data_IF_591766997875
#
_entry.id   IF_591766997875
#
_cell.length_a   1.000
_cell.length_b   1.000
_cell.length_c   1.000
_cell.angle_alpha   90.00
_cell.angle_beta   90.00
_cell.angle_gamma   90.00
#
_symmetry.space_group_name_H-M   'P 1'
#
loop_
_entity.id
_entity.type
_entity.pdbx_description
1 polymer ?
#
# COMPACT_ATOMS: atom_id res chain seq x y z
N UNK A 1 8.95 25.62 20.35
CA UNK A 1 8.67 25.67 19.25
C UNK A 1 7.50 25.37 18.80
N UNK A 2 6.69 26.50 17.78
CA UNK A 2 5.48 25.41 17.49
C UNK A 2 5.79 25.05 16.34
N UNK A 3 5.10 24.02 16.15
CA UNK A 3 5.14 22.73 14.48
C UNK A 3 5.02 23.56 13.77
N UNK A 4 5.67 23.70 12.11
CA UNK A 4 5.04 24.16 11.20
C UNK A 4 3.40 23.53 10.91
N UNK A 5 2.78 24.42 10.33
CA UNK A 5 1.34 23.67 9.42
C UNK A 5 1.69 22.89 8.22
N UNK A 6 0.76 22.15 7.85
CA UNK A 6 0.92 21.37 6.51
C UNK A 6 0.04 23.02 5.39
N UNK A 7 0.80 22.58 4.31
CA UNK A 7 0.46 23.26 2.93
C UNK A 7 -0.03 22.87 2.37
N UNK A 8 -1.51 22.78 2.12
CA UNK A 8 -2.70 22.55 1.39
C UNK A 8 -2.74 22.85 -0.24
N UNK A 9 -2.09 23.78 -0.57
CA UNK A 9 -1.48 24.82 -1.87
C UNK A 9 -1.70 23.67 -3.71
N UNK A 10 -1.20 22.66 -3.21
CA UNK A 10 -1.20 21.23 -4.44
C UNK A 10 -2.31 20.21 -3.68
N UNK A 11 -2.55 19.64 -4.98
CA UNK A 11 -2.94 18.54 -4.64
C UNK A 11 -2.10 17.77 -4.06
N UNK A 12 -2.78 16.93 -2.83
CA UNK A 12 -1.89 15.68 -2.45
C UNK A 12 -2.23 14.02 -3.16
N UNK A 13 -1.50 13.27 -3.49
CA UNK A 13 -1.43 11.95 -4.30
C UNK A 13 -0.15 11.04 -3.80
N UNK A 14 -1.09 9.89 -2.63
CA UNK A 14 -0.42 9.11 -2.81
C UNK A 14 0.39 7.97 -3.77
N UNK A 15 1.81 7.75 -3.68
CA UNK A 15 2.65 6.74 -4.61
C UNK A 15 3.13 6.36 -4.00
N UNK A 16 4.38 4.79 -4.72
CA UNK A 16 4.82 3.90 -4.37
C UNK A 16 5.46 3.57 -5.09
N UNK A 17 6.63 2.80 -4.52
CA UNK A 17 7.40 1.66 -5.64
C UNK A 17 6.87 0.61 -4.69
N UNK A 18 6.95 -0.82 -5.62
CA UNK A 18 6.41 -2.26 -6.08
C UNK A 18 7.29 -2.74 -6.84
N UNK A 19 7.75 -3.90 -6.61
CA UNK A 19 8.90 -4.68 -7.26
C UNK A 19 9.18 -5.83 -6.56
N UNK A 20 10.15 -6.41 -7.34
CA UNK A 20 11.30 -7.44 -6.67
C UNK A 20 12.05 -6.68 -5.85
N UNK A 21 12.73 -7.49 -5.03
CA UNK A 21 14.03 -7.90 -3.95
C UNK A 21 14.89 -7.22 -4.70
N UNK A 22 16.12 -6.17 -4.67
CA UNK A 22 16.86 -5.57 -5.32
C UNK A 22 17.33 -5.28 -6.59
N UNK A 23 15.66 -5.21 -6.78
CA UNK A 23 15.29 -3.96 -8.48
C UNK A 23 15.86 -2.38 -8.23
N UNK A 24 15.72 -2.23 -6.81
CA UNK A 24 16.92 -0.64 -6.62
C UNK A 24 14.74 -0.46 -6.27
N UNK A 25 14.11 -0.47 -5.48
CA UNK A 25 12.87 0.38 -4.87
C UNK A 25 13.52 1.62 -4.19
N UNK A 26 13.90 1.17 -2.83
CA UNK A 26 14.49 2.00 -2.08
C UNK A 26 15.70 3.45 -2.53
N UNK A 27 16.49 2.47 -3.51
CA UNK A 27 17.64 3.50 -4.03
C UNK A 27 16.91 4.60 -5.37
N UNK A 28 15.80 3.92 -5.80
CA UNK A 28 14.85 4.95 -6.79
C UNK A 28 14.01 5.94 -5.80
N UNK A 29 13.55 6.06 -4.89
CA UNK A 29 13.18 6.62 -3.81
C UNK A 29 13.84 7.61 -3.18
N UNK A 30 15.35 6.89 -2.62
CA UNK A 30 16.04 8.21 -2.42
C UNK A 30 16.63 9.20 -3.57
N UNK A 31 16.62 8.25 -4.80
CA UNK A 31 17.35 9.45 -6.23
C UNK A 31 16.08 10.61 -6.64
N UNK A 32 14.58 10.14 -6.49
CA UNK A 32 13.38 10.78 -6.39
C UNK A 32 13.78 12.54 -5.41
N UNK A 33 13.93 11.77 -4.34
CA UNK A 33 14.16 13.03 -3.15
C UNK A 33 15.39 14.25 -3.40
N UNK A 34 16.70 13.45 -4.15
CA UNK A 34 17.74 13.98 -4.12
C UNK A 34 17.56 15.15 -5.26
N UNK A 35 17.20 14.19 -6.63
CA UNK A 35 16.80 14.50 -7.75
C UNK A 35 15.49 15.99 -7.48
N UNK A 36 14.60 16.28 -6.81
CA UNK A 36 13.59 17.22 -6.49
C UNK A 36 13.88 18.22 -5.70
N UNK A 37 15.22 17.61 -4.60
CA UNK A 37 15.74 18.91 -4.25
C UNK A 37 16.56 19.34 -4.57
N UNK A 38 17.14 19.65 -5.69
CA UNK A 38 17.94 20.37 -6.43
C UNK A 38 16.88 21.05 -7.36
N UNK A 39 15.66 20.81 -7.78
CA UNK A 39 14.64 21.78 -8.37
C UNK A 39 14.03 22.57 -7.27
N UNK A 40 13.70 22.41 -6.32
CA UNK A 40 12.62 22.78 -5.11
C UNK A 40 13.40 22.35 -3.61
N UNK A 41 13.98 23.65 -2.77
CA UNK A 41 14.83 23.26 -1.72
C UNK A 41 13.82 23.12 -0.40
N UNK A 42 12.84 23.11 -0.58
CA UNK A 42 11.46 22.56 0.40
C UNK A 42 11.44 21.16 0.29
N UNK A 43 12.22 20.31 -0.64
CA UNK A 43 12.00 18.74 -0.43
C UNK A 43 13.85 18.41 0.38
N UNK A 44 13.28 17.69 1.11
CA UNK A 44 13.95 16.92 1.76
C UNK A 44 14.89 15.89 1.25
N UNK A 45 16.34 15.62 0.82
CA UNK A 45 16.99 14.26 0.56
C UNK A 45 16.91 13.68 1.63
N UNK A 46 16.29 12.08 1.73
CA UNK A 46 16.49 10.98 2.12
C UNK A 46 17.55 9.99 1.62
N UNK A 47 18.15 9.70 2.17
CA UNK A 47 19.58 8.61 1.71
C UNK A 47 18.98 7.56 1.88
N UNK A 48 19.42 6.39 1.24
CA UNK A 48 19.42 4.96 1.55
C UNK A 48 19.05 4.59 3.02
N UNK A 49 19.75 4.89 3.68
CA UNK A 49 19.85 4.41 5.46
C UNK A 49 19.04 5.11 6.33
N UNK A 50 18.36 6.54 5.74
CA UNK A 50 17.22 7.69 5.96
C UNK A 50 16.23 6.28 5.83
N UNK A 51 15.56 5.90 5.10
CA UNK A 51 14.73 5.13 4.35
C UNK A 51 14.32 3.86 5.37
N UNK A 52 15.32 2.80 5.31
CA UNK A 52 15.72 1.36 5.76
C UNK A 52 16.58 1.84 6.71
N UNK A 53 15.34 2.14 8.38
CA UNK A 53 16.47 2.57 9.11
C UNK A 53 16.59 1.92 10.47
N UNK A 54 15.85 0.40 10.25
CA UNK A 54 15.86 -0.38 11.03
C UNK A 54 17.12 -1.17 11.32
N UNK A 55 17.59 -1.47 12.68
CA UNK A 55 18.85 -2.65 12.52
C UNK A 55 18.65 -3.68 11.62
N UNK A 56 17.60 -4.36 11.43
CA UNK A 56 17.28 -5.66 10.82
C UNK A 56 17.43 -5.54 8.77
N UNK A 57 16.80 -4.21 9.00
CA UNK A 57 16.96 -3.80 7.36
C UNK A 57 18.37 -3.08 6.81
N UNK A 58 19.24 -2.81 7.69
CA UNK A 58 20.23 -2.38 7.72
C UNK A 58 21.51 -3.49 7.35
N UNK A 59 21.28 -4.21 8.50
CA UNK A 59 22.18 -5.62 8.30
C UNK A 59 22.29 -6.37 6.96
N UNK A 60 20.59 -6.56 6.78
CA UNK A 60 20.16 -7.73 5.66
C UNK A 60 20.06 -6.65 4.32
N UNK A 61 20.23 -5.38 4.48
CA UNK A 61 19.79 -4.89 2.75
C UNK A 61 19.06 -4.84 2.40
N UNK A 62 18.02 -5.38 3.09
CA UNK A 62 16.37 -5.18 2.53
C UNK A 62 15.21 -4.33 3.35
N UNK A 63 14.61 -4.07 2.59
CA UNK A 63 13.86 -2.83 3.15
C UNK A 63 12.23 -3.93 3.63
N UNK A 64 12.09 -4.20 4.72
CA UNK A 64 11.31 -4.95 6.07
C UNK A 64 9.61 -3.94 5.86
N UNK A 65 9.79 -2.97 6.56
CA UNK A 65 9.06 -2.34 6.95
C UNK A 65 8.43 -1.43 5.58
N UNK A 66 7.29 -0.76 5.01
CA UNK A 66 7.15 0.70 4.57
C UNK A 66 7.54 1.78 4.87
N UNK A 67 8.15 2.28 4.29
CA UNK A 67 8.90 3.68 5.02
C UNK A 67 7.83 4.58 4.01
N UNK A 68 7.56 5.74 4.75
CA UNK A 68 6.90 6.82 4.36
C UNK A 68 7.93 8.25 4.09
N UNK A 69 7.63 8.42 2.59
CA UNK A 69 8.58 9.44 2.40
C UNK A 69 7.81 10.61 1.64
N UNK A 70 7.91 12.46 2.01
CA UNK A 70 7.41 13.10 1.73
C UNK A 70 8.20 13.92 0.53
N UNK A 71 7.47 14.58 -0.70
CA UNK A 71 7.96 15.19 -1.56
C UNK A 71 7.00 16.21 -2.28
N UNK A 72 7.62 17.19 -3.08
CA UNK A 72 6.93 17.99 -3.78
C UNK A 72 7.30 18.00 -5.40
N UNK A 73 6.83 18.12 -6.40
CA UNK A 73 6.83 18.66 -7.82
C UNK A 73 6.24 20.02 -7.90
N UNK A 74 6.46 20.55 -9.21
CA UNK A 74 5.83 21.92 -9.27
C UNK A 74 4.14 21.84 -9.00
N UNK A 75 3.92 20.86 -9.51
CA UNK A 75 2.01 20.48 -9.43
C UNK A 75 1.50 19.52 -8.69
N UNK A 76 2.08 19.48 -7.84
CA UNK A 76 1.46 17.88 -6.48
C UNK A 76 2.65 17.71 -5.40
N UNK A 77 1.22 17.58 -4.50
CA UNK A 77 2.83 17.32 -3.06
C UNK A 77 2.23 15.34 -3.05
N UNK A 78 3.53 14.61 -2.64
CA UNK A 78 3.32 13.12 -2.50
C UNK A 78 4.14 12.47 -1.28
N UNK A 79 2.85 12.05 -0.91
CA UNK A 79 3.55 10.66 0.15
C UNK A 79 4.34 9.55 -0.57
N UNK A 80 4.92 9.25 -0.34
CA UNK A 80 6.00 8.24 -1.31
C UNK A 80 5.94 7.28 -0.18
N UNK A 81 5.39 5.40 -0.22
CA UNK A 81 5.38 4.52 0.13
C UNK A 81 6.61 3.77 -0.41
N UNK A 82 7.32 3.29 0.08
CA UNK A 82 8.46 1.87 -0.07
C UNK A 82 8.07 1.30 0.26
N UNK A 83 7.53 0.01 -0.33
CA UNK A 83 7.30 -0.98 -0.18
C UNK A 83 8.48 -2.57 -0.20
N UNK A 84 8.51 -3.12 0.97
CA UNK A 84 9.07 -4.25 0.68
C UNK A 84 8.95 -4.97 -0.75
N UNK A 85 10.20 -5.65 -0.67
CA UNK A 85 10.40 -6.71 -2.34
C UNK A 85 10.52 -8.08 -1.46
N UNK A 86 10.43 -8.50 -0.66
CA UNK A 86 10.78 -9.76 -0.06
C UNK A 86 9.44 -10.57 0.34
N UNK A 87 9.40 -12.05 -0.15
CA UNK A 87 7.93 -12.53 -0.38
C UNK A 87 7.39 -12.78 1.24
N UNK A 88 8.43 -12.51 2.45
CA UNK A 88 8.22 -13.05 4.08
C UNK A 88 7.29 -12.05 3.82
N UNK A 89 7.88 -10.49 3.54
CA UNK A 89 7.67 -9.01 4.41
C UNK A 89 6.10 -8.83 3.34
N UNK A 90 5.29 -9.84 2.64
CA UNK A 90 4.00 -9.06 1.67
C UNK A 90 2.68 -8.56 2.35
N UNK A 91 2.70 -8.91 3.94
CA UNK A 91 1.84 -8.03 4.53
C UNK A 91 2.36 -6.83 4.34
N UNK A 92 3.47 -6.27 4.34
CA UNK A 92 3.74 -4.88 4.22
C UNK A 92 3.77 -3.90 3.00
N UNK A 93 3.90 -4.82 2.10
CA UNK A 93 3.76 -5.23 0.83
C UNK A 93 1.93 -4.49 0.08
N UNK A 94 1.04 -5.33 1.01
CA UNK A 94 -0.29 -5.32 1.01
C UNK A 94 -0.50 -4.15 1.60
N UNK A 95 0.01 -3.78 2.63
CA UNK A 95 -0.72 -2.76 3.55
C UNK A 95 -0.13 -1.14 2.96
N UNK A 96 1.13 -1.65 2.48
CA UNK A 96 1.53 0.09 1.30
C UNK A 96 0.57 0.42 0.14
N UNK A 97 0.55 -0.74 -0.46
CA UNK A 97 0.18 -1.03 -1.67
C UNK A 97 -1.53 -0.61 -1.56
N UNK A 98 -2.43 -0.87 -0.86
CA UNK A 98 -3.71 -0.31 -0.64
C UNK A 98 -4.06 1.06 -0.20
N UNK A 99 -2.51 1.71 0.32
CA UNK A 99 -2.83 3.09 0.45
C UNK A 99 -2.20 3.81 -1.06
N UNK A 100 -2.07 3.42 -2.03
CA UNK A 100 -1.58 4.03 -3.34
C UNK A 100 -2.79 4.35 -4.16
N UNK A 101 -2.62 5.95 -4.62
CA UNK A 101 -3.05 6.36 -5.96
C UNK A 101 -2.87 6.18 -7.20
N UNK A 102 -1.75 5.71 -7.14
CA UNK A 102 -0.81 5.23 -8.16
C UNK A 102 0.49 4.44 -8.05
N UNK A 103 0.88 3.43 -8.11
CA UNK A 103 2.02 2.92 -8.30
C UNK A 103 3.44 3.01 -9.30
N UNK A 104 4.68 2.78 -9.00
CA UNK A 104 5.50 2.97 -9.57
C UNK A 104 6.11 1.13 -9.64
N UNK A 105 6.04 1.00 -10.53
CA UNK A 105 6.93 -0.61 -10.39
C UNK A 105 8.25 -0.66 -10.94
N UNK A 106 9.09 -0.93 -10.10
CA UNK A 106 10.28 -1.05 -10.50
C UNK A 106 10.79 -2.22 -10.75
N UNK A 107 11.66 -2.10 -12.22
CA UNK A 107 12.32 -3.69 -12.91
C UNK A 107 13.63 -3.16 -13.17
N UNK A 108 14.33 -4.36 -13.08
CA UNK A 108 15.65 -4.13 -13.31
C UNK A 108 16.06 -4.79 -15.15
N UNK A 109 16.61 -3.61 -15.47
CA UNK A 109 16.81 -4.06 -17.32
C UNK A 109 17.70 -5.62 -17.20
N UNK A 110 18.22 -5.80 -16.26
CA UNK A 110 19.08 -7.17 -16.28
C UNK A 110 18.43 -8.54 -15.87
N UNK A 111 17.32 -8.07 -15.04
CA UNK A 111 16.62 -9.59 -14.26
C UNK A 111 15.20 -9.57 -15.01
N UNK A 112 14.68 -8.31 -15.98
CA UNK A 112 13.44 -8.48 -16.03
C UNK A 112 12.52 -8.97 -15.28
N UNK A 113 11.38 -9.19 -15.28
CA UNK A 113 10.08 -9.25 -14.32
C UNK A 113 10.33 -10.68 -13.50
N UNK A 114 10.33 -10.84 -12.50
CA UNK A 114 10.95 -11.46 -11.38
C UNK A 114 9.63 -12.11 -10.85
N UNK A 115 9.64 -13.28 -10.03
CA UNK A 115 8.16 -13.91 -9.65
C UNK A 115 7.63 -12.81 -8.33
N UNK A 116 8.72 -11.92 -7.69
CA UNK A 116 7.87 -11.39 -6.94
C UNK A 116 7.11 -10.04 -7.43
N UNK A 117 7.09 -9.73 -9.19
CA UNK A 117 6.77 -8.72 -9.73
C UNK A 117 5.65 -8.38 -10.00
N UNK A 118 5.54 -10.55 -10.62
CA UNK A 118 4.34 -10.48 -11.01
C UNK A 118 2.94 -10.37 -9.48
N UNK A 119 3.87 -11.31 -8.47
CA UNK A 119 2.91 -11.01 -7.38
C UNK A 119 2.65 -9.79 -6.85
N UNK A 120 3.26 -8.71 -7.06
CA UNK A 120 2.89 -7.28 -6.15
C UNK A 120 2.02 -6.73 -7.46
N UNK A 121 2.50 -6.81 -8.49
CA UNK A 121 1.21 -6.44 -9.61
C UNK A 121 -0.33 -6.97 -9.64
N UNK A 122 -0.21 -8.16 -9.12
CA UNK A 122 -1.10 -8.67 -8.98
C UNK A 122 -2.08 -8.55 -7.51
N UNK A 123 -1.60 -8.00 -6.76
CA UNK A 123 -2.20 -7.94 -5.55
C UNK A 123 -2.31 -6.13 -5.21
N UNK A 124 -1.17 -5.74 -6.12
CA UNK A 124 -1.59 -4.16 -6.35
C UNK A 124 -3.31 -3.87 -7.31
N UNK A 125 -3.30 -4.86 -8.18
CA UNK A 125 -4.39 -4.85 -8.50
C UNK A 125 -5.74 -5.28 -7.66
N UNK A 126 -5.72 -6.27 -7.16
CA UNK A 126 -6.61 -6.46 -5.78
C UNK A 126 -6.81 -5.60 -4.88
N UNK A 127 -6.16 -4.54 -4.02
CA UNK A 127 -6.41 -3.51 -3.29
C UNK A 127 -6.52 -2.44 -3.98
N UNK A 128 -6.87 -2.54 -5.16
CA UNK A 128 -7.58 -1.48 -5.83
C UNK A 128 -6.67 0.01 -6.49
N UNK A 129 -5.11 -0.57 -6.59
CA UNK A 129 -4.45 0.72 -7.48
C UNK A 129 -4.54 0.75 -8.67
N UNK A 130 -5.08 1.94 -8.69
CA UNK A 130 -5.61 2.01 -10.33
C UNK A 130 -4.75 2.26 -11.32
N UNK A 131 -3.63 2.04 -11.50
CA UNK A 131 -2.72 2.53 -12.35
C UNK A 131 -0.97 2.86 -12.19
N UNK A 132 -0.28 2.23 -13.19
CA UNK A 132 1.11 2.13 -12.67
C UNK A 132 2.02 2.49 -13.59
N UNK A 133 3.11 3.65 -13.42
CA UNK A 133 4.09 3.78 -13.93
C UNK A 133 5.31 3.07 -13.79
N UNK A 134 5.86 2.57 -15.06
CA UNK A 134 7.05 1.57 -15.26
C UNK A 134 8.39 2.74 -14.62
N UNK A 135 9.26 1.75 -14.00
CA UNK A 135 10.94 2.45 -14.34
C UNK A 135 11.52 1.55 -14.52
N UNK A 136 12.26 1.37 -15.44
CA UNK A 136 13.48 -0.22 -15.76
C UNK A 136 14.63 0.39 -15.31
N UNK A 137 14.94 -0.22 -14.41
CA UNK A 137 16.23 0.56 -13.68
C UNK A 137 17.54 -0.20 -13.93
N UNK A 138 18.52 0.08 -13.36
CA UNK A 138 19.91 -0.16 -13.85
C UNK A 138 19.79 -0.87 -15.47
N UNK A 139 19.64 0.09 -16.66
CA UNK A 139 20.07 0.30 -17.64
C UNK A 139 21.44 1.04 -17.69
N UNK A 140 22.26 1.51 -16.63
CA UNK A 140 23.56 1.43 -16.71
C UNK A 140 24.60 0.12 -17.33
N UNK A 141 23.98 -1.07 -16.72
CA UNK A 141 24.38 -2.20 -16.84
C UNK A 141 24.28 -2.97 -17.73
N UNK A 142 22.82 -2.54 -18.73
CA UNK A 142 22.77 -3.10 -20.23
C UNK A 142 23.26 -2.84 -21.18
N UNK A 143 24.24 -3.20 -21.95
CA UNK A 143 24.93 -2.97 -23.27
C UNK A 143 24.11 -3.00 -24.54
N UNK A 144 23.04 -3.81 -24.34
CA UNK A 144 22.43 -4.33 -25.47
C UNK A 144 21.17 -3.00 -25.07
N UNK A 145 20.56 -2.60 -26.29
CA UNK A 145 19.65 -2.20 -26.44
C UNK A 145 18.39 -2.78 -26.57
N UNK A 146 18.51 -3.82 -26.94
CA UNK A 146 17.51 -4.90 -27.83
C UNK A 146 16.71 -5.58 -26.44
N UNK A 147 18.04 -6.18 -25.53
CA UNK A 147 17.66 -6.52 -24.48
C UNK A 147 16.85 -5.65 -23.46
N UNK A 148 16.48 -4.42 -23.44
CA UNK A 148 15.99 -3.34 -22.88
C UNK A 148 14.30 -3.60 -23.16
N UNK A 149 14.60 -3.43 -24.77
CA UNK A 149 13.31 -3.34 -25.38
C UNK A 149 12.53 -4.95 -25.26
N UNK A 150 13.38 -5.94 -25.34
CA UNK A 150 12.48 -7.53 -24.63
C UNK A 150 11.68 -7.20 -23.49
N UNK A 151 12.72 -6.80 -22.47
CA UNK A 151 12.18 -6.55 -20.63
C UNK A 151 10.97 -5.50 -20.72
N UNK A 152 10.97 -4.45 -21.38
CA UNK A 152 9.88 -3.19 -21.75
C UNK A 152 8.61 -4.15 -22.23
N UNK A 153 8.90 -5.00 -23.23
CA UNK A 153 7.46 -6.00 -23.81
C UNK A 153 6.98 -6.97 -22.49
N UNK A 154 7.60 -7.13 -22.11
CA UNK A 154 7.37 -8.28 -20.90
C UNK A 154 6.62 -8.01 -19.85
N UNK A 155 7.15 -6.64 -19.09
CA UNK A 155 6.47 -5.62 -18.19
C UNK A 155 5.51 -5.71 -19.05
N UNK A 156 5.01 -5.01 -20.49
CA UNK A 156 3.80 -4.66 -20.88
C UNK A 156 2.46 -5.84 -20.66
N UNK A 157 3.24 -6.69 -21.20
CA UNK A 157 2.66 -7.57 -21.66
C UNK A 157 1.70 -8.33 -19.82
N UNK A 158 2.75 -8.20 -18.84
CA UNK A 158 2.64 -8.84 -17.32
C UNK A 158 1.01 -7.37 -16.96
N UNK A 159 1.78 -6.47 -16.93
CA UNK A 159 0.12 -5.32 -16.56
C UNK A 159 -0.25 -5.51 -17.35
N UNK A 160 -0.96 -6.02 -18.73
CA UNK A 160 -2.03 -5.88 -19.57
C UNK A 160 -2.40 -7.50 -18.77
N UNK A 161 -1.95 -8.63 -18.75
CA UNK A 161 -2.55 -9.77 -17.99
C UNK A 161 -3.26 -9.33 -16.63
N UNK A 162 -2.61 -8.84 -15.80
CA UNK A 162 -3.54 -8.21 -14.36
C UNK A 162 -4.24 -6.95 -15.02
N UNK A 163 -4.98 -6.99 -15.70
CA UNK A 163 -6.16 -5.59 -16.30
C UNK A 163 -5.54 -4.21 -16.09
N UNK A 164 -4.14 -4.00 -16.21
CA UNK A 164 -3.56 -2.84 -16.52
C UNK A 164 -3.36 -2.24 -17.41
N UNK A 165 -3.35 -1.34 -18.06
CA UNK A 165 -3.72 -0.77 -19.39
C UNK A 165 -2.01 -0.53 -19.55
N UNK A 166 -1.12 -1.81 -20.33
CA UNK A 166 0.01 -2.16 -20.19
C UNK A 166 0.89 -1.23 -21.35
N UNK A 167 -0.07 -1.45 -22.73
CA UNK A 167 0.40 -0.63 -23.64
C UNK A 167 0.14 0.94 -23.37
N UNK A 168 -0.70 1.58 -22.95
CA UNK A 168 -0.73 3.21 -22.69
C UNK A 168 0.37 3.45 -20.98
N UNK A 169 0.54 2.59 -20.76
CA UNK A 169 1.75 2.65 -19.62
C UNK A 169 2.92 3.52 -19.89
N UNK A 170 3.27 4.51 -19.01
CA UNK A 170 4.02 4.97 -19.18
C UNK A 170 5.66 4.33 -18.52
N UNK A 171 6.40 4.24 -19.86
CA UNK A 171 7.78 3.38 -19.28
C UNK A 171 8.90 4.23 -19.34
N UNK A 172 9.68 4.36 -18.36
CA UNK A 172 10.84 5.23 -18.30
C UNK A 172 11.91 4.01 -17.50
N UNK A 173 13.12 4.37 -18.54
CA UNK A 173 14.23 3.86 -18.63
C UNK A 173 15.49 4.75 -18.01
N UNK A 174 16.29 4.19 -16.95
CA UNK A 174 17.09 5.02 -16.48
C UNK A 174 18.14 4.01 -15.19
N UNK A 175 18.73 4.91 -14.64
CA UNK A 175 19.57 4.07 -13.55
C UNK A 175 19.33 5.09 -12.18
N UNK A 176 18.77 4.37 -11.49
CA UNK A 176 18.52 5.09 -10.03
C UNK A 176 19.68 5.10 -8.93
N UNK A 177 20.74 4.17 -9.33
CA UNK A 177 22.17 4.75 -8.45
C UNK A 177 22.50 6.07 -9.57
N UNK A 178 23.07 5.73 -11.09
CA UNK A 178 23.35 6.99 -11.34
C UNK A 178 22.74 8.19 -11.28
N UNK A 179 21.62 7.88 -11.02
CA UNK A 179 20.76 9.40 -10.46
C UNK A 179 21.23 10.05 -9.34
N UNK A 180 21.21 8.93 -8.14
CA UNK A 180 21.84 9.38 -6.73
C UNK A 180 22.93 9.53 -6.81
N UNK A 181 23.91 9.53 -7.71
CA UNK A 181 25.49 9.39 -8.23
C UNK A 181 25.63 11.14 -8.50
N UNK A 182 24.18 11.53 -8.82
CA UNK A 182 24.48 12.79 -9.85
C UNK A 182 25.12 12.74 -11.07
N UNK A 183 24.82 11.93 -11.68
CA UNK A 183 24.95 11.62 -13.68
C UNK A 183 23.94 12.03 -14.31
N UNK A 184 24.39 13.61 -14.99
CA UNK A 184 22.69 14.23 -15.31
C UNK A 184 22.00 13.93 -16.31
N UNK A 185 22.47 12.69 -17.38
CA UNK A 185 21.62 11.67 -17.85
C UNK A 185 20.70 11.03 -17.38
N UNK A 186 20.96 10.30 -16.12
CA UNK A 186 20.42 9.46 -15.09
C UNK A 186 19.71 10.40 -14.24
N UNK A 187 19.82 11.56 -13.83
CA UNK A 187 18.81 12.47 -13.57
C UNK A 187 17.51 12.90 -13.82
N UNK A 188 17.82 13.55 -15.50
CA UNK A 188 17.05 13.67 -16.82
C UNK A 188 15.70 12.69 -16.70
N UNK A 189 15.99 11.31 -15.91
CA UNK A 189 14.94 10.26 -16.04
C UNK A 189 14.44 9.70 -15.11
N UNK A 190 14.72 10.97 -13.83
CA UNK A 190 14.08 11.01 -12.50
C UNK A 190 12.91 12.18 -12.80
N UNK A 191 13.37 12.98 -13.72
CA UNK A 191 12.58 14.26 -13.58
C UNK A 191 11.26 13.69 -14.82
N UNK A 192 12.00 12.97 -15.61
CA UNK A 192 10.88 12.22 -16.84
C UNK A 192 9.66 11.07 -16.14
N UNK A 193 10.45 10.21 -15.14
CA UNK A 193 9.80 9.58 -14.49
C UNK A 193 8.48 10.43 -13.43
N UNK A 194 9.01 11.37 -12.74
CA UNK A 194 8.01 12.30 -12.16
C UNK A 194 7.19 12.94 -13.31
N UNK A 195 7.60 13.69 -14.61
CA UNK A 195 6.66 14.14 -15.40
C UNK A 195 5.85 13.02 -15.35
N UNK A 196 6.05 12.22 -15.74
CA UNK A 196 5.15 11.02 -16.21
C UNK A 196 4.24 10.44 -15.05
N UNK A 197 4.43 10.53 -13.70
CA UNK A 197 3.56 10.62 -12.70
C UNK A 197 2.82 11.12 -12.49
N UNK A 198 2.92 12.79 -12.37
CA UNK A 198 2.40 14.08 -12.67
C UNK A 198 1.09 14.09 -13.56
N UNK A 199 1.24 13.29 -14.89
CA UNK A 199 0.79 13.16 -16.28
C UNK A 199 -0.16 11.76 -15.68
N UNK A 200 0.09 10.54 -15.85
CA UNK A 200 -0.92 9.62 -15.85
C UNK A 200 -1.80 9.48 -14.85
N UNK A 201 -0.94 9.33 -13.60
CA UNK A 201 -1.58 9.27 -11.89
C UNK A 201 -2.69 10.63 -11.78
N UNK A 202 -3.79 9.88 -12.17
CA UNK A 202 -5.33 10.50 -12.32
C UNK A 202 -4.95 11.47 -10.48
N UNK A 203 -5.79 12.29 -10.72
CA UNK A 203 -6.14 12.92 -9.20
C UNK A 203 -7.28 12.14 -8.56
N UNK A 204 -6.85 11.83 -7.15
CA UNK A 204 -7.94 10.75 -6.68
C UNK A 204 -9.28 11.37 -6.19
N UNK A 205 -10.10 11.14 -6.48
CA UNK A 205 -11.68 11.27 -5.81
C UNK A 205 -11.82 11.05 -4.27
N UNK A 206 -11.55 11.95 -3.45
CA UNK A 206 -11.57 11.82 -1.83
C UNK A 206 -12.88 11.30 -1.73
N UNK A 207 -13.35 10.85 -0.51
CA UNK A 207 -14.81 10.91 -0.33
C UNK A 207 -14.89 11.37 0.69
N UNK A 208 -14.71 12.36 1.13
CA UNK A 208 -14.38 12.80 2.37
C UNK A 208 -16.12 13.33 2.86
N UNK A 209 -17.46 13.51 2.39
CA UNK A 209 -18.19 13.26 2.62
C UNK A 209 -18.81 12.12 3.41
N UNK A 210 -18.00 10.99 3.16
CA UNK A 210 -18.57 9.81 4.06
C UNK A 210 -17.99 9.93 5.39
N UNK A 211 -18.92 9.31 6.39
CA UNK A 211 -18.24 8.91 7.28
C UNK A 211 -16.80 8.82 7.67
N UNK A 212 -16.20 9.57 8.85
CA UNK A 212 -14.45 9.17 9.09
C UNK A 212 -14.04 7.86 9.39
N UNK A 213 -13.35 7.32 8.36
CA UNK A 213 -12.53 5.94 9.00
C UNK A 213 -11.05 5.82 8.71
N UNK A 214 -10.18 5.57 9.69
CA UNK A 214 -8.71 5.69 9.39
C UNK A 214 -8.29 3.82 9.49
N UNK A 215 -7.88 3.34 8.91
CA UNK A 215 -6.84 1.78 9.08
C UNK A 215 -5.92 2.18 9.56
N UNK A 216 -5.46 1.32 11.17
CA UNK A 216 -4.22 1.53 11.84
C UNK A 216 -3.34 0.74 11.41
N UNK A 217 -2.24 1.38 10.96
CA UNK A 217 -0.59 0.69 10.43
C UNK A 217 0.34 0.65 11.87
N UNK A 218 0.48 1.66 12.66
CA UNK A 218 1.34 1.51 13.52
C UNK A 218 0.72 2.59 14.41
N UNK A 219 1.53 2.15 15.73
CA UNK A 219 1.54 2.61 17.13
C UNK A 219 2.31 3.22 17.76
N UNK A 220 2.50 4.40 18.19
CA UNK A 220 3.41 5.35 19.18
C UNK A 220 3.00 5.79 20.43
N UNK A 221 3.87 5.23 21.60
CA UNK A 221 3.51 6.70 22.84
C UNK A 221 4.53 7.85 22.73
N UNK A 222 3.95 8.55 22.61
CA UNK A 222 4.77 10.10 23.01
C UNK A 222 4.67 9.96 24.57
N UNK A 223 5.97 10.21 25.29
CA UNK A 223 5.85 10.81 26.41
C UNK A 223 5.20 11.96 26.91
N UNK A 224 4.37 11.91 27.78
CA UNK A 224 3.75 13.49 27.87
C UNK A 224 2.31 13.72 27.28
N UNK A 225 2.09 13.03 26.37
CA UNK A 225 1.20 13.54 25.05
C UNK A 225 0.12 12.09 24.90
N UNK A 226 0.03 10.77 25.13
CA UNK A 226 -0.35 9.74 24.96
C UNK A 226 -0.19 8.84 23.85
N UNK A 227 -1.07 8.13 23.25
CA UNK A 227 -0.77 7.33 22.17
C UNK A 227 -1.12 7.86 20.96
N UNK A 228 -0.13 7.76 19.70
CA UNK A 228 -0.30 8.11 18.69
C UNK A 228 -0.66 6.95 17.68
N UNK A 229 -1.76 7.25 16.84
CA UNK A 229 -1.86 5.68 15.57
C UNK A 229 -1.43 6.33 14.22
N UNK A 230 -1.10 5.67 13.71
CA UNK A 230 -0.84 6.32 11.77
C UNK A 230 -1.70 5.64 11.06
N UNK A 231 -2.18 6.03 9.77
CA UNK A 231 -2.81 5.09 8.70
C UNK A 231 -3.27 6.28 7.76
N UNK A 232 -3.27 5.83 6.82
CA UNK A 232 -3.77 6.44 5.79
C UNK A 232 -5.55 6.90 6.31
N UNK A 233 -6.14 8.10 5.85
CA UNK A 233 -7.46 8.62 6.33
C UNK A 233 -7.99 7.54 5.00
N UNK A 234 -9.23 6.96 5.13
CA UNK A 234 -9.68 5.98 3.82
C UNK A 234 -10.72 6.75 3.10
N UNK A 235 -11.61 7.45 4.55
CA UNK A 235 -12.54 8.43 4.00
C UNK A 235 -13.03 9.27 5.04
N UNK A 236 -13.77 10.80 4.78
CA UNK A 236 -14.32 11.43 5.47
C UNK A 236 -13.13 12.06 5.99
N UNK A 237 -13.80 12.65 7.08
CA UNK A 237 -12.99 13.96 7.67
C UNK A 237 -12.99 13.40 9.42
N UNK A 238 -11.59 14.34 9.89
CA UNK A 238 -11.45 14.16 11.59
C UNK A 238 -10.69 15.62 11.65
N UNK A 239 -11.61 16.39 12.79
CA UNK A 239 -10.72 17.56 13.16
C UNK A 239 -10.21 17.18 14.85
N UNK A 240 -9.61 17.81 15.09
CA UNK A 240 -9.02 17.69 16.18
C UNK A 240 -9.90 18.54 17.39
N UNK A 241 -10.36 17.48 18.85
CA UNK A 241 -11.41 17.40 19.34
C UNK A 241 -12.30 16.23 19.11
N UNK A 242 -12.88 16.25 17.96
CA UNK A 242 -13.67 15.03 17.07
C UNK A 242 -13.33 13.89 18.04
N UNK A 243 -14.73 13.18 18.95
CA UNK A 243 -15.20 12.17 18.91
C UNK A 243 -14.83 11.05 17.75
N UNK A 244 -14.30 9.93 18.38
CA UNK A 244 -14.11 8.80 17.45
C UNK A 244 -13.60 7.41 18.25
N UNK A 245 -14.13 6.39 17.45
CA UNK A 245 -13.96 4.85 18.39
C UNK A 245 -13.05 4.25 17.78
N UNK A 246 -12.09 3.45 18.17
CA UNK A 246 -11.38 2.43 17.74
C UNK A 246 -12.02 1.00 17.54
N UNK A 247 -11.83 0.14 16.39
CA UNK A 247 -13.40 -0.51 16.47
C UNK A 247 -11.99 -1.82 15.82
N UNK A 248 -12.41 -3.34 15.92
CA UNK A 248 -11.58 -4.51 15.45
C UNK A 248 -11.77 -4.99 16.52
N UNK A 249 -10.50 -6.06 16.98
CA UNK A 249 -10.45 -6.87 17.60
C UNK A 249 -10.76 -7.59 19.09
N UNK A 250 -10.94 -6.03 19.74
CA UNK A 250 -11.47 -5.77 21.13
C UNK A 250 -12.93 -5.39 21.01
N UNK A 251 -13.04 -5.13 21.72
CA UNK A 251 -14.04 -4.55 22.57
C UNK A 251 -13.90 -2.93 22.00
N UNK A 252 -15.49 -2.36 21.31
CA UNK A 252 -14.76 -0.55 20.87
C UNK A 252 -14.55 0.21 22.08
N UNK A 253 -13.87 1.03 22.05
CA UNK A 253 -13.66 1.79 22.68
C UNK A 253 -13.87 3.41 22.02
N UNK A 254 -14.47 4.34 22.47
CA UNK A 254 -14.61 5.78 22.65
C UNK A 254 -13.04 6.38 23.18
N UNK A 255 -13.07 7.66 21.99
CA UNK A 255 -11.51 8.29 22.17
C UNK A 255 -12.08 9.80 21.33
N UNK A 256 -10.95 10.87 21.87
CA UNK A 256 -11.15 11.66 21.39
C UNK A 256 -9.33 12.66 20.41
N UNK A 257 -9.82 12.52 19.65
CA UNK A 257 -8.90 13.24 18.65
C UNK A 257 -8.09 14.21 19.04
N UNK A 258 -6.68 14.37 19.76
CA UNK A 258 -6.30 15.41 20.67
C UNK A 258 -5.57 16.66 19.41
N UNK A 259 -5.35 15.77 18.03
CA UNK A 259 -3.89 16.40 17.43
C UNK A 259 -3.74 15.42 16.32
N UNK A 260 -3.43 15.99 15.09
CA UNK A 260 -3.35 15.70 13.46
C UNK A 260 -2.13 16.05 13.00
N UNK A 261 -1.35 15.32 12.63
CA UNK A 261 -0.18 15.49 11.69
C UNK A 261 -0.02 14.78 10.73
N UNK A 262 0.59 15.08 10.15
CA UNK A 262 1.32 14.78 8.45
C UNK A 262 2.41 14.98 8.55
N UNK A 263 3.56 13.97 7.87
CA UNK A 263 5.02 14.37 8.14
C UNK A 263 5.59 15.56 9.21
N UNK A 264 5.50 15.30 10.40
CA UNK A 264 5.66 16.13 11.74
C UNK A 264 5.37 17.65 11.43
N UNK A 265 4.31 17.74 10.89
CA UNK A 265 3.21 19.40 10.87
C UNK A 265 1.80 19.19 10.63
N UNK A 266 1.87 19.83 11.38
CA UNK A 266 0.50 20.22 12.54
C UNK A 266 -1.14 19.97 11.11
N UNK A 267 -1.91 19.82 11.43
CA UNK A 267 -3.06 19.71 11.08
C UNK A 267 -4.53 20.20 11.61
N UNK A 268 -5.06 21.23 11.04
CA UNK A 268 -6.46 21.27 11.75
C UNK A 268 -7.82 19.88 11.83
N UNK A 269 -7.45 19.20 10.54
CA UNK A 269 -8.41 18.27 10.03
C UNK A 269 -7.85 17.70 9.39
N UNK A 270 -7.78 16.15 9.54
CA UNK A 270 -7.05 15.35 8.76
C UNK A 270 -8.51 15.30 7.43
N UNK A 271 -8.31 14.86 6.29
CA UNK A 271 -9.01 14.16 4.83
C UNK A 271 -8.97 12.86 4.37
N UNK A 272 -9.76 12.07 3.86
CA UNK A 272 -9.31 11.19 3.04
C UNK A 272 -8.24 11.28 2.19
N UNK A 273 -7.39 10.72 2.32
CA UNK A 273 -6.66 10.21 1.80
C UNK A 273 -4.97 10.64 2.04
N UNK A 274 -4.93 12.22 3.33
CA UNK A 274 -4.04 11.96 4.02
C UNK A 274 -3.12 10.73 4.77
N UNK A 275 -2.10 10.38 4.56
CA UNK A 275 -0.82 9.61 5.80
C UNK A 275 -1.12 10.44 7.18
N UNK A 276 -1.93 10.35 7.84
CA UNK A 276 -2.21 11.13 8.88
C UNK A 276 -1.55 10.18 10.60
N UNK A 277 -0.94 11.32 11.33
CA UNK A 277 -0.86 10.52 13.07
C UNK A 277 -1.60 11.07 13.62
N UNK A 278 -2.34 10.38 14.21
CA UNK A 278 -3.83 10.95 15.19
C UNK A 278 -3.34 10.91 16.91
N UNK A 279 -3.34 11.41 17.36
CA UNK A 279 -2.94 11.18 18.95
C UNK A 279 -4.35 11.37 19.54
N UNK A 280 -4.36 10.39 20.51
CA UNK A 280 -5.73 9.94 21.25
C UNK A 280 -5.67 10.17 22.49
N UNK A 281 -6.79 10.61 22.86
CA UNK A 281 -6.52 11.15 24.09
C UNK A 281 -6.90 9.63 25.41
N UNK A 282 -6.39 9.50 26.11
CA UNK A 282 -6.87 8.37 27.24
C UNK A 282 -6.94 6.90 26.76
N UNK A 283 -5.91 6.61 25.57
CA UNK A 283 -5.96 5.54 25.59
C UNK A 283 -4.71 4.90 25.36
N UNK A 284 -4.45 3.55 25.86
CA UNK A 284 -3.15 3.00 26.21
C UNK A 284 -2.93 2.78 25.02
N UNK A 285 -1.22 2.63 25.09
CA UNK A 285 -0.83 1.80 23.77
C UNK A 285 -1.24 0.34 23.53
N UNK A 286 -1.19 -0.61 24.42
CA UNK A 286 -1.69 -1.52 24.63
C UNK A 286 -2.81 -2.09 24.27
N UNK A 287 -3.63 -1.16 24.22
CA UNK A 287 -5.29 -1.03 24.23
C UNK A 287 -5.55 -0.98 22.28
N UNK A 288 -4.33 -0.46 21.89
CA UNK A 288 -4.63 -0.42 20.19
C UNK A 288 -3.98 -1.73 19.53
N UNK A 289 -4.69 -2.65 18.37
CA UNK A 289 -3.37 -2.99 17.75
C UNK A 289 -3.43 -2.51 16.28
N UNK A 290 -2.88 -2.66 15.21
CA UNK A 290 -2.04 -2.95 13.90
C UNK A 290 -3.74 -3.64 13.31
N UNK A 291 -4.64 -3.21 12.51
CA UNK A 291 -5.21 -3.96 11.90
C UNK A 291 -6.94 -3.47 12.16
N UNK A 292 -7.00 -3.00 13.60
CA UNK A 292 -7.60 -2.12 14.15
C UNK A 292 -8.29 -0.74 13.22
N UNK A 293 -9.38 -0.24 13.33
CA UNK A 293 -9.76 1.31 12.34
C UNK A 293 -10.16 2.09 13.58
N UNK A 294 -9.68 3.82 13.28
CA UNK A 294 -10.27 4.51 13.92
C UNK A 294 -11.44 4.88 13.49
N UNK A 295 -12.22 5.18 13.74
CA UNK A 295 -13.79 5.46 12.77
C UNK A 295 -14.52 6.46 13.63
N UNK A 296 -15.55 7.25 12.76
CA UNK A 296 -16.52 8.19 13.46
C UNK A 296 -17.62 7.40 14.04
N UNK A 297 -18.11 7.62 15.17
CA UNK A 297 -18.87 6.71 16.31
C UNK A 297 -20.21 6.03 15.80
N UNK A 298 -20.36 4.82 16.03
CA UNK A 298 -21.31 4.09 15.76
C UNK A 298 -21.16 4.02 14.22
N UNK A 299 -20.16 4.24 12.96
CA UNK A 299 -20.54 4.57 11.68
C UNK A 299 -19.67 3.14 10.69
N UNK A 300 -18.61 2.15 11.73
CA UNK A 300 -18.80 0.91 11.15
C UNK A 300 -18.47 -0.21 12.63
N UNK A 301 -19.00 -1.39 12.34
CA UNK A 301 -19.07 -2.76 13.45
C UNK A 301 -18.04 -3.76 13.64
N UNK A 302 -17.59 -4.13 14.31
CA UNK A 302 -16.40 -5.46 13.91
C UNK A 302 -17.68 -6.59 13.57
N UNK A 303 -17.24 -7.55 13.12
CA UNK A 303 -17.60 -8.61 12.59
C UNK A 303 -16.75 -10.29 12.38
N UNK A 304 -17.06 -10.79 12.30
CA UNK A 304 -16.64 -12.34 12.49
C UNK A 304 -17.48 -13.22 11.25
N UNK A 305 -18.53 -13.07 11.01
CA UNK A 305 -19.16 -13.93 9.92
C UNK A 305 -19.96 -12.98 8.65
N UNK A 306 -19.30 -13.74 7.54
CA UNK A 306 -19.73 -12.18 6.54
C UNK A 306 -19.83 -13.92 4.89
N UNK A 307 -20.43 -13.34 3.66
CA UNK A 307 -19.98 -13.30 2.49
C UNK A 307 -19.76 -13.22 1.96
N UNK A 308 -18.25 -13.38 0.88
CA UNK A 308 -17.47 -13.00 -0.15
C UNK A 308 -17.43 -13.90 -1.22
N UNK A 309 -17.39 -12.61 -2.39
CA UNK A 309 -17.16 -13.01 -3.68
C UNK A 309 -15.93 -13.37 -4.13
N UNK A 310 -14.80 -14.51 -4.00
CA UNK A 310 -14.38 -14.97 -4.39
C UNK A 310 -13.38 -15.17 -5.97
N UNK A 311 -12.85 -14.93 -6.24
CA UNK A 311 -12.10 -15.28 -6.94
C UNK A 311 -10.34 -16.43 -6.81
N UNK A 312 -10.91 -17.40 -7.35
CA UNK A 312 -9.61 -18.56 -6.68
C UNK A 312 -8.24 -18.21 -7.86
N UNK A 313 -7.19 -18.26 -7.26
CA UNK A 313 -6.06 -17.81 -8.67
C UNK A 313 -6.16 -19.09 -8.91
N UNK A 314 -5.66 -19.37 -10.27
CA UNK A 314 -5.34 -20.36 -11.43
C UNK A 314 -3.73 -20.38 -11.17
N UNK A 315 -3.22 -21.47 -11.19
CA UNK A 315 -1.78 -21.81 -11.37
C UNK A 315 -0.90 -21.28 -11.80
N UNK A 316 -1.18 -20.79 -13.28
CA UNK A 316 -0.45 -20.09 -14.35
C UNK A 316 -0.61 -18.45 -13.64
N UNK A 317 -1.68 -17.64 -12.49
CA UNK A 317 -1.63 -17.06 -11.59
C UNK A 317 -0.69 -17.07 -10.36
N UNK A 318 -0.29 -17.75 -10.26
CA UNK A 318 0.66 -18.42 -8.57
C UNK A 318 -0.03 -18.73 -7.72
N UNK A 319 -1.23 -18.96 -8.01
CA UNK A 319 -2.08 -19.41 -7.05
C UNK A 319 -2.26 -21.01 -6.85
N UNK A 320 -2.57 -21.80 -6.45
CA UNK A 320 -3.25 -23.24 -6.24
C UNK A 320 -3.05 -23.69 -7.10
N UNK A 321 -2.35 -25.30 -6.87
CA UNK A 321 -2.61 -26.31 -7.88
C UNK A 321 -3.22 -27.59 -7.95
N UNK A 322 -3.84 -27.96 -6.91
CA UNK A 322 -4.85 -28.58 -5.94
C UNK A 322 -6.34 -27.85 -5.78
N UNK A 323 -7.86 -28.12 -6.22
CA UNK A 323 -8.86 -27.85 -5.34
C UNK A 323 -9.04 -27.65 -4.03
N UNK A 324 -9.36 -26.84 -3.19
CA UNK A 324 -10.07 -26.82 -1.69
C UNK A 324 -11.26 -27.84 -1.48
N UNK A 325 -11.45 -27.97 -0.52
CA UNK A 325 -12.75 -28.45 0.57
C UNK A 325 -13.02 -27.38 1.33
N UNK A 326 -14.57 -28.15 1.94
CA UNK A 326 -15.17 -27.66 2.98
C UNK A 326 -14.80 -27.59 4.32
N UNK A 327 -14.43 -26.72 4.91
CA UNK A 327 -14.14 -25.98 6.00
C UNK A 327 -12.07 -25.81 5.57
N UNK A 328 -11.86 -24.96 4.69
CA UNK A 328 -10.57 -24.69 4.25
C UNK A 328 -9.85 -23.51 5.13
N UNK A 329 -9.07 -23.30 5.39
CA UNK A 329 -8.31 -22.55 6.89
C UNK A 329 -7.20 -21.39 6.21
N UNK A 330 -7.89 -20.62 5.23
CA UNK A 330 -6.70 -19.62 4.74
C UNK A 330 -6.89 -18.33 5.72
N UNK A 331 -5.52 -17.53 5.51
CA UNK A 331 -5.93 -15.81 5.94
C UNK A 331 -6.31 -15.19 5.27
N UNK A 332 -7.16 -14.33 5.82
CA UNK A 332 -8.25 -13.41 5.05
C UNK A 332 -7.02 -11.96 5.19
N UNK A 333 -6.65 -11.53 4.23
CA UNK A 333 -5.86 -9.68 4.57
C UNK A 333 -7.14 -8.75 4.09
N UNK A 334 -7.53 -7.84 5.18
CA UNK A 334 -8.36 -6.55 4.94
C UNK A 334 -7.62 -5.68 5.82
N UNK A 335 -7.49 -4.61 4.77
CA UNK A 335 -6.65 -2.77 5.15
C UNK A 335 -5.26 -3.35 5.82
N UNK A 336 -4.86 -3.34 6.80
CA UNK A 336 -3.78 -3.46 7.63
C UNK A 336 -3.60 -4.76 8.42
N UNK A 337 -4.64 -5.48 8.64
CA UNK A 337 -4.46 -6.60 8.90
C UNK A 337 -4.66 -8.24 8.36
N UNK A 338 -4.60 -9.49 9.09
CA UNK A 338 -4.76 -10.53 8.25
C UNK A 338 -5.10 -11.54 9.43
N UNK A 339 -6.32 -12.23 9.19
CA UNK A 339 -7.39 -12.80 9.96
C UNK A 339 -7.57 -14.28 9.63
N UNK A 340 -6.75 -15.63 10.51
CA UNK A 340 -7.31 -16.74 10.00
C UNK A 340 -9.05 -17.33 10.05
N UNK A 341 -9.40 -17.59 9.02
CA UNK A 341 -10.92 -17.88 8.90
C UNK A 341 -11.20 -19.16 8.25
N UNK A 342 -12.05 -19.43 8.58
CA UNK A 342 -13.01 -20.84 7.85
C UNK A 342 -14.17 -20.63 6.77
N UNK A 343 -13.83 -21.20 5.56
CA UNK A 343 -14.36 -20.71 3.93
C UNK A 343 -15.13 -22.22 3.99
N UNK A 344 -16.68 -21.81 3.92
CA UNK A 344 -17.66 -22.73 3.66
C UNK A 344 -18.24 -22.77 2.51
N UNK A 345 -18.41 -23.59 1.99
CA UNK A 345 -18.13 -23.75 0.48
C UNK A 345 -20.33 -23.91 -0.05
N UNK A 346 -20.64 -23.23 -0.85
CA UNK A 346 -21.95 -22.98 -1.18
C UNK A 346 -22.57 -24.68 -1.34
N UNK A 347 -24.02 -24.68 -0.71
CA UNK A 347 -24.49 -26.36 -0.60
C UNK A 347 -24.66 -26.49 -2.39
N UNK A 348 -24.22 -28.20 -2.18
CA UNK A 348 -24.02 -28.99 -3.57
C UNK A 348 -22.83 -28.61 -4.12
N UNK A 349 -21.75 -27.94 -3.50
CA UNK A 349 -20.36 -27.31 -3.77
C UNK A 349 -19.34 -28.46 -3.40
N UNK A 350 -18.82 -29.16 -3.68
CA UNK A 350 -18.02 -30.24 -2.49
C UNK A 350 -16.55 -29.47 -2.65
N UNK A 351 -16.09 -29.23 -3.81
CA UNK A 351 -14.71 -28.74 -4.14
C UNK A 351 -15.14 -27.12 -4.64
N UNK A 352 -13.92 -26.36 -4.34
CA UNK A 352 -13.67 -25.55 -5.54
C UNK A 352 -12.11 -25.42 -6.28
N UNK A 353 -12.21 -24.98 -7.78
CA UNK A 353 -10.97 -25.19 -8.45
C UNK A 353 -10.25 -23.74 -8.57
N UNK A 354 -9.02 -23.95 -8.95
CA UNK A 354 -8.06 -22.76 -9.16
C UNK A 354 -8.55 -22.62 -10.44
N UNK A 355 -8.78 -21.08 -10.37
CA UNK A 355 -9.56 -20.46 -11.50
C UNK A 355 -11.13 -20.21 -11.23
N UNK A 356 -11.80 -20.68 -10.70
CA UNK A 356 -13.28 -20.04 -10.13
C UNK A 356 -13.59 -19.27 -9.79
N UNK A 357 -14.64 -18.51 -9.92
CA UNK A 357 -15.17 -17.86 -9.10
C UNK A 357 -16.50 -18.29 -8.21
N UNK A 358 -16.70 -18.19 -7.23
CA UNK A 358 -17.12 -18.88 -6.26
C UNK A 358 -17.82 -17.49 -4.62
N UNK A 359 -19.04 -17.41 -3.95
CA UNK A 359 -19.26 -16.98 -3.38
C UNK A 359 -18.94 -18.09 -1.83
N UNK A 360 -18.28 -17.82 -0.96
CA UNK A 360 -17.66 -18.82 0.31
C UNK A 360 -18.50 -17.52 1.78
N UNK A 361 -18.94 -18.64 2.62
CA UNK A 361 -19.73 -17.95 3.38
C UNK A 361 -18.14 -18.27 4.47
N UNK A 362 -17.53 -16.56 4.93
CA UNK A 362 -16.30 -16.94 5.77
C UNK A 362 -16.59 -16.92 7.32
N UNK A 363 -16.23 -17.68 7.83
CA UNK A 363 -16.32 -17.23 9.70
C UNK A 363 -14.76 -17.10 9.66
N UNK A 364 -14.46 -15.65 10.91
CA UNK A 364 -13.02 -15.09 11.58
C UNK A 364 -12.68 -15.49 12.59
N UNK A 365 -11.74 -16.24 13.07
CA UNK A 365 -11.19 -16.57 14.50
C UNK A 365 -11.42 -15.22 15.62
N UNK A 366 -11.23 -14.18 14.38
CA UNK A 366 -11.41 -13.00 15.39
C UNK A 366 -12.52 -11.90 14.99
N UNK A 367 -12.76 -11.23 15.61
CA UNK A 367 -13.61 -10.02 14.86
C UNK A 367 -12.85 -9.09 14.41
N UNK A 368 -13.55 -8.52 12.83
CA UNK A 368 -12.42 -7.56 12.24
C UNK A 368 -14.10 -6.06 11.99
N UNK A 369 -13.18 -4.87 11.44
CA UNK A 369 -14.06 -3.98 11.35
C UNK A 369 -14.45 -3.88 9.69
N UNK A 370 -15.06 -4.86 9.04
CA UNK A 370 -16.06 -5.37 7.99
C UNK A 370 -17.17 -4.31 7.30
N UNK A 371 -17.65 -3.94 6.19
CA UNK A 371 -18.59 -3.79 5.57
C UNK A 371 -18.37 -4.20 4.55
N UNK A 372 -20.03 -4.05 3.56
CA UNK A 372 -20.36 -4.36 2.43
C UNK A 372 -18.96 -3.57 1.28
N UNK A 373 -18.37 -4.40 0.16
CA UNK A 373 -17.94 -4.11 -0.39
C UNK A 373 -16.19 -3.52 -0.16
N UNK A 374 -15.78 -4.41 1.10
CA UNK A 374 -14.48 -4.49 1.56
C UNK A 374 -13.47 -5.39 0.88
N UNK A 375 -13.12 -4.88 0.15
CA UNK A 375 -11.78 -6.20 -0.79
C UNK A 375 -10.73 -6.64 0.26
N UNK A 376 -10.64 -7.81 0.24
CA UNK A 376 -9.77 -9.03 0.70
C UNK A 376 -8.89 -9.76 0.05
N UNK A 377 -7.64 -10.14 0.45
CA UNK A 377 -6.89 -11.34 -0.60
C UNK A 377 -7.03 -12.40 0.37
N UNK A 378 -6.68 -13.57 -0.13
CA UNK A 378 -6.79 -15.05 0.51
C UNK A 378 -5.45 -15.44 0.04
N UNK A 379 -4.60 -15.80 1.66
CA UNK A 379 -3.20 -16.18 1.17
C UNK A 379 -2.65 -17.44 2.06
N UNK A 380 -1.91 -18.51 1.46
CA UNK A 380 -1.78 -19.82 2.54
C UNK A 380 -0.47 -19.88 1.73
N UNK A 381 0.26 -20.49 3.10
CA UNK A 381 1.56 -21.17 2.43
C UNK A 381 2.19 -20.14 2.12
N UNK A 382 2.02 -18.42 2.52
CA UNK A 382 3.17 -17.51 1.87
C UNK A 382 2.84 -17.02 0.57
N UNK A 383 1.63 -17.37 0.19
CA UNK A 383 0.99 -17.81 -1.31
C UNK A 383 0.27 -16.76 -1.62
N UNK A 384 -0.33 -15.62 -2.43
CA UNK A 384 -2.06 -15.19 -2.29
C UNK A 384 -2.24 -16.32 -3.25
N UNK A 385 -3.95 -16.88 -2.90
CA UNK A 385 -4.13 -17.83 -3.47
C UNK A 385 -5.55 -17.32 -4.01
N UNK A 386 -6.11 -16.54 -3.83
CA UNK A 386 -7.47 -15.48 -3.72
C UNK A 386 -7.80 -14.34 -3.59
N UNK A 387 -8.64 -13.89 -4.29
CA UNK A 387 -9.43 -12.64 -3.77
C UNK A 387 -10.83 -12.32 -3.91
N UNK A 388 -11.51 -11.52 -2.96
CA UNK A 388 -12.73 -11.05 -3.09
C UNK A 388 -13.09 -10.08 -2.57
N UNK A 389 -14.62 -10.05 -2.68
CA UNK A 389 -15.53 -8.65 -2.18
C UNK A 389 -16.58 -9.11 -1.28
N UNK A 390 -16.26 -8.47 -0.10
CA UNK A 390 -17.43 -8.98 0.73
C UNK A 390 -19.23 -8.27 0.14
N UNK A 391 -19.36 -9.16 0.15
CA UNK A 391 -21.24 -9.05 -0.37
C UNK A 391 -22.19 -8.37 0.69
N UNK A 392 -21.75 -9.79 1.54
CA UNK A 392 -23.03 -9.56 3.00
C UNK A 392 -22.34 -9.77 4.02
N UNK A 393 -22.56 -8.96 5.29
CA UNK A 393 -22.16 -9.06 6.75
C UNK A 393 -23.39 -10.13 7.51
N UNK A 394 -23.28 -11.15 8.13
CA UNK A 394 -24.01 -12.32 8.29
C UNK A 394 -23.96 -12.29 10.04
N UNK A 395 -22.97 -11.77 10.46
CA UNK A 395 -23.28 -11.32 12.15
C UNK A 395 -21.66 -10.67 12.65
#
# INVERSE_FOLDING_TARGET
MAKEKFDRSKPHVNVGTIGHIDHGKTTLTAAITKVLQKHNPKNTFRSFDSIDNAPEERERGITIATAHVEYETAKRHYAHVDCPGHADYIKNMITGAAQMDGAILVVAATDGPMPQTKEHVLLARQVGVPCMVVFLNKCDAVEDEELTDLVEMEVRELLSKYQFPGDDAPVIRGSALGALNGEPKWEAQIDALMDAVDSYVPLPARAIDLPFLMPIEDIFSISGRGTVVTGRIERGKVKVGEESEIVGFRETRKTVVTGVEMFKKQLDEGLAGDNAGLLLRGIPKEDVERGMVLAKPGSITPHTNFKGEVYVLSKEEGGRHTPFFKGYRPQFYFRTTDVTGVAELPAGVEMVMPGDNVQLAIELITPVALEKGLRFAIREGGRTVGAGTVSEITK
#
